data_IF_978383034635
#
_entry.id   IF_978383034635
#
_cell.length_a   1.000
_cell.length_b   1.000
_cell.length_c   1.000
_cell.angle_alpha   90.00
_cell.angle_beta   90.00
_cell.angle_gamma   90.00
#
_symmetry.space_group_name_H-M   'P 1'
#
loop_
_entity.id
_entity.type
_entity.pdbx_description
1 polymer ?
#
# COMPACT_ATOMS: atom_id res chain seq x y z
N UNK A 1 -16.14 -13.38 5.75
CA UNK A 1 -15.65 -14.11 6.07
C UNK A 1 -15.08 -15.05 5.05
N UNK A 2 -13.32 -14.98 4.93
CA UNK A 2 -13.23 -16.03 4.15
C UNK A 2 -12.93 -17.70 4.33
N UNK A 3 -14.09 -17.89 3.16
CA UNK A 3 -14.31 -19.41 3.77
C UNK A 3 -12.95 -20.41 3.95
N UNK A 4 -12.12 -20.38 2.66
CA UNK A 4 -10.99 -20.56 2.12
C UNK A 4 -9.74 -21.17 3.46
N UNK A 5 -9.76 -19.71 4.15
CA UNK A 5 -8.90 -19.54 5.14
C UNK A 5 -9.34 -20.24 6.61
N UNK A 6 -10.97 -20.22 6.75
CA UNK A 6 -11.16 -20.99 7.90
C UNK A 6 -11.11 -22.64 7.60
N UNK A 7 -11.06 -23.18 6.25
CA UNK A 7 -11.18 -24.36 6.25
C UNK A 7 -9.92 -25.11 6.74
N UNK A 8 -9.04 -24.13 6.34
CA UNK A 8 -7.07 -24.50 6.97
C UNK A 8 -6.71 -24.63 8.17
N UNK A 9 -7.74 -23.80 8.64
CA UNK A 9 -7.62 -23.87 10.61
C UNK A 9 -6.78 -21.99 10.57
N UNK A 10 -7.06 -21.36 9.57
CA UNK A 10 -6.58 -19.94 9.72
C UNK A 10 -7.58 -19.08 10.32
N UNK A 11 -6.72 -18.10 11.57
CA UNK A 11 -8.13 -17.30 11.93
C UNK A 11 -8.32 -16.02 10.25
N UNK A 12 -9.06 -16.13 10.29
CA UNK A 12 -9.87 -15.17 9.47
C UNK A 12 -9.84 -13.75 10.03
N UNK A 13 -9.21 -12.52 9.01
CA UNK A 13 -9.24 -11.50 9.86
C UNK A 13 -10.22 -10.74 9.23
N UNK A 14 -11.53 -9.92 10.24
CA UNK A 14 -12.50 -9.37 10.32
C UNK A 14 -12.25 -7.85 10.27
N UNK A 15 -13.24 -6.94 9.93
CA UNK A 15 -12.71 -5.55 9.90
C UNK A 15 -13.09 -5.33 11.41
N UNK A 16 -13.19 -6.19 12.05
CA UNK A 16 -13.34 -5.66 13.49
C UNK A 16 -11.87 -5.84 14.34
N UNK A 17 -11.64 -6.22 13.93
CA UNK A 17 -9.88 -6.40 14.20
C UNK A 17 -8.90 -5.39 14.19
N UNK A 18 -9.86 -4.62 13.25
CA UNK A 18 -9.39 -2.56 12.93
C UNK A 18 -10.00 -1.70 13.96
N UNK A 19 -10.59 -2.12 14.76
CA UNK A 19 -11.17 -1.31 15.94
C UNK A 19 -10.61 -1.11 17.25
N UNK A 20 -9.80 -1.85 17.55
CA UNK A 20 -8.86 -1.39 18.44
C UNK A 20 -8.12 -0.30 18.63
N UNK A 21 -7.85 0.25 19.78
CA UNK A 21 -7.26 1.67 20.07
C UNK A 21 -5.90 1.51 19.52
N UNK A 22 -5.42 1.60 18.04
CA UNK A 22 -4.30 1.84 17.36
C UNK A 22 -4.50 2.79 16.18
N UNK A 23 -3.45 3.39 15.93
CA UNK A 23 -3.74 4.39 14.86
C UNK A 23 -3.39 4.40 13.18
N UNK A 24 -3.79 2.80 13.00
CA UNK A 24 -3.90 2.52 11.61
C UNK A 24 -4.96 2.59 11.06
N UNK A 25 -5.28 3.15 9.78
CA UNK A 25 -5.69 2.97 8.69
C UNK A 25 -6.11 1.57 8.13
N UNK A 26 -7.02 0.78 7.24
CA UNK A 26 -6.98 -0.08 6.54
C UNK A 26 -6.98 0.43 5.67
N UNK A 27 -5.57 0.66 4.89
CA UNK A 27 -4.87 0.69 3.80
C UNK A 27 -5.23 -0.20 2.77
N UNK A 28 -5.82 0.23 1.24
CA UNK A 28 -6.14 -0.60 0.46
C UNK A 28 -4.59 -0.82 -0.63
N UNK A 29 -4.37 -2.12 -0.95
CA UNK A 29 -2.98 -2.28 -1.55
C UNK A 29 -3.58 -1.70 -3.27
N UNK A 30 -5.15 -2.26 -3.59
CA UNK A 30 -5.66 -1.91 -4.86
C UNK A 30 -6.73 -0.77 -4.45
N UNK A 31 -6.53 0.37 -5.11
CA UNK A 31 -7.18 1.81 -4.40
C UNK A 31 -8.73 1.09 -5.11
N UNK A 32 -9.66 1.68 -4.42
CA UNK A 32 -11.18 1.38 -4.54
C UNK A 32 -11.63 2.39 -6.30
N UNK A 33 -10.89 3.57 -5.64
CA UNK A 33 -10.86 4.57 -6.81
C UNK A 33 -10.48 3.78 -8.46
N UNK A 34 -9.41 2.98 -8.31
CA UNK A 34 -9.45 2.10 -9.62
C UNK A 34 -10.25 1.29 -9.89
N UNK A 35 -11.54 1.28 -9.41
CA UNK A 35 -12.21 -0.14 -9.79
C UNK A 35 -13.63 0.21 -9.37
N UNK A 36 -13.81 1.33 -10.06
CA UNK A 36 -15.90 2.09 -9.42
C UNK A 36 -16.33 2.10 -11.06
N UNK A 37 -16.00 0.99 -12.11
CA UNK A 37 -16.58 0.48 -13.26
C UNK A 37 -17.86 -0.01 -12.83
N UNK A 38 -17.14 -0.74 -12.28
CA UNK A 38 -17.97 -1.90 -11.93
C UNK A 38 -18.25 -2.54 -10.25
N UNK A 39 -19.62 -2.88 -9.55
CA UNK A 39 -20.27 -2.61 -8.36
C UNK A 39 -19.42 -3.44 -7.50
N UNK A 40 -18.98 -4.75 -7.95
CA UNK A 40 -18.70 -6.70 -7.80
C UNK A 40 -16.84 -5.85 -7.57
N UNK A 41 -16.65 -4.96 -8.78
CA UNK A 41 -14.64 -4.81 -8.82
C UNK A 41 -14.53 -3.92 -7.91
N UNK A 42 -15.61 -3.20 -7.52
CA UNK A 42 -15.08 -2.41 -6.21
C UNK A 42 -15.51 -2.69 -4.47
N UNK A 43 -16.79 -3.84 -4.50
CA UNK A 43 -16.63 -4.72 -3.43
C UNK A 43 -15.64 -5.68 -3.26
N UNK A 44 -15.09 -6.39 -4.39
CA UNK A 44 -13.88 -6.96 -3.87
C UNK A 44 -12.66 -5.93 -3.29
N UNK A 45 -12.40 -4.81 -3.79
CA UNK A 45 -11.00 -4.47 -3.08
C UNK A 45 -11.32 -3.37 -1.28
N UNK A 46 -12.11 -3.88 -1.00
CA UNK A 46 -12.52 -4.10 0.40
C UNK A 46 -12.66 -5.35 1.38
N UNK A 47 -12.11 -6.13 1.01
CA UNK A 47 -12.07 -7.71 1.30
C UNK A 47 -10.90 -7.20 2.33
N UNK A 48 -10.70 -8.02 2.79
CA UNK A 48 -9.07 -7.70 4.13
C UNK A 48 -8.17 -8.17 3.86
N UNK A 49 -8.24 -9.21 2.45
CA UNK A 49 -6.71 -9.47 1.93
C UNK A 49 -6.34 -8.31 1.09
N UNK A 50 -6.89 -7.46 1.20
CA UNK A 50 -6.72 -6.32 0.00
C UNK A 50 -6.27 -4.98 1.59
N UNK A 51 -6.07 -5.58 2.53
CA UNK A 51 -6.04 -4.32 3.56
C UNK A 51 -4.27 -4.53 4.35
N UNK A 52 -3.84 -3.75 4.25
CA UNK A 52 -2.70 -3.27 5.59
C UNK A 52 -3.07 -2.48 6.16
N UNK A 53 -2.12 -2.72 7.03
CA UNK A 53 -2.47 -1.28 8.63
C UNK A 53 -1.07 -0.48 7.81
N UNK A 54 -1.61 0.73 7.40
CA UNK A 54 -0.93 2.00 7.63
C UNK A 54 -1.25 3.29 8.06
N UNK A 55 0.07 4.01 8.68
CA UNK A 55 -0.54 5.22 9.37
C UNK A 55 -1.04 6.00 8.60
N UNK A 56 -2.23 6.91 8.96
CA UNK A 56 -3.11 8.06 8.21
C UNK A 56 -2.16 9.01 7.00
N UNK A 57 -1.09 9.15 8.24
CA UNK A 57 0.09 10.24 7.08
C UNK A 57 0.50 8.82 5.69
N UNK A 58 0.61 7.60 5.71
CA UNK A 58 1.03 7.27 4.91
C UNK A 58 0.16 6.94 3.57
N UNK A 59 -1.21 6.62 4.73
CA UNK A 59 -2.09 5.79 3.88
C UNK A 59 -3.01 7.01 2.82
N UNK A 60 -3.19 8.06 3.40
CA UNK A 60 -3.84 9.52 3.54
C UNK A 60 -3.24 10.63 2.12
N UNK A 61 -2.05 10.74 2.45
CA UNK A 61 -1.43 11.83 2.06
C UNK A 61 -0.21 10.95 0.97
N UNK A 62 1.26 10.27 1.46
CA UNK A 62 2.77 9.70 0.17
C UNK A 62 1.98 9.14 -0.61
N UNK A 63 0.94 7.74 -0.18
CA UNK A 63 0.52 6.48 -0.65
C UNK A 63 -0.76 7.07 -1.47
N UNK A 64 -1.57 8.52 -1.29
CA UNK A 64 -2.69 8.78 -2.60
C UNK A 64 -2.19 9.26 -2.64
N UNK A 65 -1.06 10.17 -2.79
CA UNK A 65 -0.45 10.87 -4.04
C UNK A 65 -0.27 10.30 -5.37
N UNK A 66 0.84 9.31 -4.83
CA UNK A 66 1.01 8.23 -5.95
C UNK A 66 -0.18 7.39 -6.46
N UNK A 67 -0.90 7.20 -5.80
CA UNK A 67 -2.35 6.57 -6.99
C UNK A 67 -3.32 7.85 -7.41
N UNK A 68 -3.23 9.16 -7.04
CA UNK A 68 -3.71 10.04 -7.86
C UNK A 68 -2.88 10.79 -9.31
N UNK A 69 -1.18 10.45 -8.47
CA UNK A 69 -0.43 10.64 -10.21
C UNK A 69 -0.86 9.87 -10.92
N UNK A 70 -0.73 8.42 -10.83
CA UNK A 70 -0.77 7.27 -11.41
C UNK A 70 -2.23 7.62 -12.35
N UNK A 71 -3.60 7.72 -11.55
CA UNK A 71 -4.60 7.85 -12.07
C UNK A 71 -4.70 9.55 -12.98
N UNK A 72 -4.13 10.25 -13.09
CA UNK A 72 -4.06 11.68 -13.60
C UNK A 72 -2.89 11.43 -14.73
N UNK A 73 -1.99 10.64 -14.97
CA UNK A 73 -1.06 9.86 -16.45
C UNK A 73 -2.30 8.92 -17.18
N UNK A 74 -2.96 7.70 -16.77
CA UNK A 74 -3.84 7.45 -17.19
C UNK A 74 -4.93 8.00 -18.06
N UNK A 75 -5.71 9.31 -17.13
CA UNK A 75 -6.62 9.97 -17.74
C UNK A 75 -5.90 10.83 -18.79
N UNK A 76 -4.98 11.08 -18.58
CA UNK A 76 -3.96 11.61 -20.06
C UNK A 76 -3.87 10.98 -21.02
N UNK A 77 -3.08 10.17 -20.84
CA UNK A 77 -3.28 8.34 -21.91
C UNK A 77 -3.80 7.53 -21.22
N UNK A 78 -5.33 7.70 -22.32
CA UNK A 78 -6.41 6.68 -21.70
C UNK A 78 -6.43 5.50 -22.49
N UNK A 79 -5.48 4.96 -23.64
CA UNK A 79 -5.30 3.81 -24.39
C UNK A 79 -4.05 3.08 -23.26
N UNK A 80 -3.12 3.98 -22.60
CA UNK A 80 -2.00 3.16 -22.06
C UNK A 80 -2.60 1.83 -20.88
N UNK A 81 -1.95 0.86 -20.70
CA UNK A 81 -2.10 0.11 -19.15
C UNK A 81 -0.91 0.79 -18.69
N UNK A 82 -1.85 0.19 -17.40
CA UNK A 82 -0.42 0.11 -16.01
C UNK A 82 -0.17 -0.75 -15.47
N UNK A 83 0.97 -0.82 -14.90
CA UNK A 83 1.36 -2.65 -14.21
C UNK A 83 1.55 -1.87 -12.65
N UNK A 84 1.38 -2.10 -11.96
CA UNK A 84 0.80 -1.89 -10.45
C UNK A 84 1.49 -2.88 -9.91
N UNK A 85 2.65 -2.92 -8.68
CA UNK A 85 2.84 -4.17 -7.95
C UNK A 85 3.31 -3.31 -6.84
N UNK A 86 2.35 -3.96 -5.70
CA UNK A 86 2.75 -3.20 -4.69
C UNK A 86 2.41 -4.18 -3.01
N UNK A 87 2.80 -3.92 -2.07
CA UNK A 87 3.07 -5.00 -0.84
C UNK A 87 3.68 -4.44 0.53
N UNK A 88 3.66 -4.98 1.49
CA UNK A 88 4.27 -4.65 2.58
C UNK A 88 5.39 -5.01 2.82
N UNK A 89 6.25 -4.59 3.55
CA UNK A 89 7.79 -4.99 3.68
C UNK A 89 7.65 -4.83 5.77
N UNK A 90 8.21 -6.02 5.97
CA UNK A 90 8.20 -6.10 7.66
C UNK A 90 10.07 -6.69 7.84
N UNK A 91 10.19 -6.28 9.27
CA UNK A 91 11.76 -6.74 9.38
C UNK A 91 11.86 -7.47 10.36
N UNK A 92 12.78 -7.96 10.86
CA UNK A 92 12.75 -8.99 11.87
C UNK A 92 12.03 -9.04 13.46
N UNK A 93 11.60 -7.82 13.77
CA UNK A 93 10.92 -7.13 14.68
C UNK A 93 9.39 -7.14 14.45
N UNK A 94 8.84 -8.63 14.25
CA UNK A 94 7.14 -8.70 13.76
C UNK A 94 6.45 -7.72 15.00
N UNK A 95 5.47 -6.81 14.73
CA UNK A 95 4.91 -6.21 15.16
C UNK A 95 3.36 -6.44 14.70
N UNK A 96 2.45 -6.42 15.78
CA UNK A 96 1.24 -7.46 15.54
C UNK A 96 -0.22 -6.38 16.40
N UNK A 97 -1.58 -5.77 15.64
CA UNK A 97 -2.15 -5.13 15.98
C UNK A 97 -3.81 -5.73 15.89
N UNK A 98 -4.90 -5.72 16.25
CA UNK A 98 -5.57 -5.91 16.11
C UNK A 98 -5.91 -7.10 17.84
N UNK A 99 -7.28 -7.02 17.76
CA UNK A 99 -8.12 -7.56 19.06
C UNK A 99 -7.36 -8.73 20.04
N UNK A 100 -7.15 -9.57 18.68
CA UNK A 100 -6.17 -10.78 18.83
C UNK A 100 -5.32 -10.94 18.31
N UNK A 101 -4.34 -9.91 18.03
CA UNK A 101 -3.26 -9.58 17.70
C UNK A 101 -2.18 -10.61 16.64
N UNK A 102 -3.68 -10.82 15.42
CA UNK A 102 -3.20 -11.37 14.37
C UNK A 102 -2.81 -10.71 13.16
N UNK A 103 -2.86 -9.49 13.37
CA UNK A 103 -2.58 -8.74 11.84
C UNK A 103 -0.95 -8.08 12.02
N UNK A 104 0.02 -8.18 11.12
CA UNK A 104 1.09 -8.20 11.22
C UNK A 104 1.03 -6.64 10.81
N UNK A 105 1.79 -5.59 11.51
CA UNK A 105 2.06 -4.11 10.77
C UNK A 105 3.46 -4.12 10.19
N UNK A 106 3.16 -3.75 9.00
CA UNK A 106 4.46 -3.75 7.76
C UNK A 106 5.44 -2.22 8.59
N UNK A 107 6.54 -2.75 8.86
CA UNK A 107 7.48 -1.32 8.88
C UNK A 107 7.49 -0.38 7.51
N UNK A 108 7.33 -0.76 6.51
CA UNK A 108 6.77 0.15 5.26
C UNK A 108 6.21 -0.77 4.06
N UNK A 109 5.64 -0.07 3.19
CA UNK A 109 5.06 -0.73 2.06
C UNK A 109 5.81 -0.16 0.62
N UNK A 110 5.81 -1.16 -0.17
CA UNK A 110 6.60 -0.70 -1.17
C UNK A 110 5.46 -0.60 -2.53
N UNK A 111 5.49 0.26 -3.68
CA UNK A 111 4.72 0.42 -5.09
C UNK A 111 5.37 0.36 -5.99
N UNK A 112 5.98 -0.38 -7.28
CA UNK A 112 6.35 -0.26 -8.30
C UNK A 112 5.08 0.16 -9.49
N UNK A 113 5.08 1.36 -10.27
CA UNK A 113 4.50 1.32 -11.24
C UNK A 113 4.90 1.63 -12.34
N UNK A 114 4.56 0.63 -12.96
CA UNK A 114 4.63 0.62 -15.11
C UNK A 114 4.01 0.86 -15.96
N UNK A 115 4.28 1.92 -16.67
CA UNK A 115 3.47 2.31 -17.86
C UNK A 115 3.83 1.73 -18.55
N UNK A 116 3.01 0.47 -19.63
CA UNK A 116 3.20 -0.42 -20.42
C UNK A 116 3.08 0.16 -22.05
N UNK A 117 2.20 1.06 -22.26
CA UNK A 117 1.96 2.24 -23.07
C UNK A 117 1.00 1.39 -24.08
N UNK A 118 0.37 1.99 -25.26
CA UNK A 118 -1.12 1.67 -25.71
C UNK A 118 -0.74 0.44 -26.34
N UNK A 119 0.15 -0.33 -26.79
CA UNK A 119 0.05 -1.64 -27.98
C UNK A 119 1.41 -2.67 -27.13
N UNK A 120 1.49 -3.26 -27.61
CA UNK A 120 2.00 -4.76 -27.25
C UNK A 120 3.65 -4.43 -27.70
N UNK A 121 3.58 -3.43 -28.86
CA UNK A 121 5.46 -3.44 -29.25
C UNK A 121 5.57 -1.81 -28.46
N UNK A 122 5.32 -1.37 -27.61
CA UNK A 122 5.29 -0.11 -26.42
C UNK A 122 6.33 -0.27 -25.89
N UNK A 123 7.79 -0.03 -25.48
CA UNK A 123 8.48 0.06 -24.88
C UNK A 123 7.97 0.88 -23.24
N UNK A 124 7.93 -0.36 -21.85
CA UNK A 124 7.52 -0.09 -20.94
C UNK A 124 8.38 0.52 -20.87
N UNK A 125 8.00 1.60 -19.33
CA UNK A 125 8.38 2.50 -18.35
C UNK A 125 8.25 2.72 -17.03
N UNK A 126 9.64 2.56 -16.62
CA UNK A 126 9.16 2.87 -14.77
C UNK A 126 8.73 4.09 -14.51
N UNK A 127 7.34 4.17 -13.99
CA UNK A 127 6.67 5.47 -13.55
C UNK A 127 7.42 5.79 -12.15
N UNK A 128 7.19 5.28 -11.11
CA UNK A 128 7.71 5.01 -9.83
C UNK A 128 8.35 3.54 -9.24
N UNK A 129 9.27 4.09 -8.26
CA UNK A 129 9.33 2.44 -7.51
C UNK A 129 9.70 3.11 -6.16
N UNK A 130 9.28 3.21 -4.84
CA UNK A 130 9.05 3.61 -3.63
C UNK A 130 8.98 2.56 -2.43
N UNK A 131 9.25 3.07 -1.73
CA UNK A 131 9.39 2.29 -0.53
C UNK A 131 9.08 3.54 0.69
N UNK A 132 8.02 3.38 1.20
CA UNK A 132 7.43 4.76 2.00
C UNK A 132 6.88 3.63 3.59
N UNK A 133 7.79 4.46 4.49
CA UNK A 133 7.83 4.15 5.76
C UNK A 133 6.34 4.32 6.51
N UNK A 134 6.48 3.35 7.10
CA UNK A 134 4.83 3.54 7.80
C UNK A 134 4.92 4.17 9.17
N UNK A 135 4.84 5.26 8.93
CA UNK A 135 4.81 6.10 10.12
C UNK A 135 4.15 7.40 10.08
N UNK A 136 3.91 8.00 11.11
CA UNK A 136 3.14 9.44 11.24
C UNK A 136 4.19 10.68 10.93
N UNK A 137 3.04 11.71 10.56
CA UNK A 137 3.31 13.09 10.28
C UNK A 137 4.64 13.41 10.62
N UNK A 138 4.65 13.02 12.14
CA UNK A 138 6.12 13.03 12.70
C UNK A 138 7.19 12.75 12.37
N UNK A 139 6.95 11.12 11.43
CA UNK A 139 8.48 10.51 11.48
C UNK A 139 8.37 9.30 12.61
N UNK A 140 7.63 9.12 13.26
CA UNK A 140 7.42 8.52 14.83
C UNK A 140 6.62 6.83 14.19
N UNK A 141 7.02 6.31 14.91
CA UNK A 141 6.23 4.94 14.87
C UNK A 141 5.10 5.02 15.62
N UNK A 142 3.74 5.23 15.55
CA UNK A 142 2.52 5.15 16.53
C UNK A 142 2.60 4.32 17.95
N UNK A 143 2.80 2.73 17.92
CA UNK A 143 3.12 2.08 18.85
C UNK A 143 4.25 2.28 19.95
N UNK A 144 5.43 2.70 18.99
CA UNK A 144 6.35 3.11 20.01
C UNK A 144 6.29 4.40 20.66
N UNK A 145 5.53 5.17 20.22
CA UNK A 145 5.26 6.89 21.32
C UNK A 145 3.89 6.83 21.76
N UNK A 146 4.42 6.35 23.02
CA UNK A 146 3.02 6.37 24.38
C UNK A 146 2.06 7.82 23.96
N UNK A 147 2.98 8.77 23.60
CA UNK A 147 2.29 9.98 23.74
C UNK A 147 1.61 10.16 22.54
N UNK A 148 1.24 9.40 21.63
CA UNK A 148 0.91 9.89 20.34
C UNK A 148 -0.52 9.42 20.24
N UNK A 149 -1.22 10.50 20.07
CA UNK A 149 -2.79 10.33 20.09
C UNK A 149 -3.11 10.64 18.75
N UNK A 150 -3.88 9.29 18.03
CA UNK A 150 -4.87 8.57 17.24
C UNK A 150 -5.38 10.02 16.69
N UNK A 151 -6.16 11.14 17.19
CA UNK A 151 -6.27 12.07 17.06
C UNK A 151 -5.60 13.12 16.08
N UNK A 152 -4.33 13.69 16.56
CA UNK A 152 -3.35 14.11 16.18
C UNK A 152 -3.51 13.43 14.25
N UNK A 153 -3.31 12.19 13.73
CA UNK A 153 -3.58 11.85 12.47
C UNK A 153 -4.83 12.22 11.99
N UNK A 154 -5.54 12.17 12.51
CA UNK A 154 -6.93 12.56 11.41
C UNK A 154 -7.17 14.00 10.82
N UNK A 155 -6.13 14.93 12.01
CA UNK A 155 -6.23 16.04 11.19
C UNK A 155 -4.47 16.27 10.68
N UNK A 156 -4.45 15.66 9.86
CA UNK A 156 -3.05 16.17 9.13
C UNK A 156 -2.60 17.53 8.96
N UNK A 157 -1.47 17.67 8.97
CA UNK A 157 -1.33 19.11 8.35
C UNK A 157 -1.15 19.06 6.81
N UNK A 158 -1.38 20.42 6.54
CA UNK A 158 -0.77 20.08 5.09
C UNK A 158 1.02 20.10 4.69
N UNK A 159 1.30 18.84 4.34
CA UNK A 159 2.96 18.45 4.59
C UNK A 159 3.37 18.54 3.03
N UNK A 160 3.98 19.22 2.87
CA UNK A 160 4.97 19.66 1.66
C UNK A 160 5.99 18.44 1.77
N UNK A 161 5.17 16.82 1.37
CA UNK A 161 6.12 15.80 1.20
C UNK A 161 5.62 15.13 -0.17
N UNK A 162 6.50 15.07 -1.30
CA UNK A 162 6.56 13.97 -2.59
C UNK A 162 6.63 13.15 -2.34
N UNK A 163 6.12 11.78 -2.89
CA UNK A 163 6.19 10.35 -2.79
C UNK A 163 7.43 10.07 -3.85
N UNK A 164 8.06 11.06 -4.49
CA UNK A 164 9.28 11.13 -5.40
C UNK A 164 10.54 10.78 -4.33
N UNK A 165 9.84 11.76 -2.79
CA UNK A 165 10.94 11.81 -2.26
C UNK A 165 11.49 9.82 -1.47
N UNK A 166 10.72 9.04 -1.37
CA UNK A 166 10.91 7.83 -1.13
C UNK A 166 11.44 6.56 -2.43
N UNK A 167 11.67 7.01 -3.67
CA UNK A 167 12.12 6.10 -4.65
C UNK A 167 13.38 5.88 -4.12
N UNK A 168 13.28 4.39 -4.55
CA UNK A 168 14.30 3.57 -4.57
C UNK A 168 14.27 2.58 -6.19
N UNK A 169 15.80 1.93 -6.00
CA UNK A 169 15.70 1.06 -7.47
C UNK A 169 14.80 -0.22 -7.08
N UNK A 170 13.95 -1.21 -8.01
CA UNK A 170 13.42 -2.26 -7.52
C UNK A 170 14.47 -3.27 -7.18
N UNK A 171 15.83 -3.43 -7.29
CA UNK A 171 16.87 -4.00 -6.21
C UNK A 171 16.48 -4.00 -5.08
N UNK A 172 16.62 -2.57 -4.22
CA UNK A 172 16.39 -2.42 -2.97
C UNK A 172 15.10 -2.79 -2.57
N UNK A 173 14.13 -3.05 -3.06
CA UNK A 173 12.62 -3.32 -3.56
C UNK A 173 13.18 -4.72 -3.01
N UNK A 174 12.96 -5.37 -4.17
CA UNK A 174 13.71 -6.95 -3.66
C UNK A 174 14.21 -7.49 -2.47
N UNK A 175 15.32 -6.70 -2.09
CA UNK A 175 15.85 -7.30 -0.80
C UNK A 175 15.30 -7.17 0.12
N UNK A 176 14.49 -5.58 0.22
CA UNK A 176 13.72 -5.37 1.52
C UNK A 176 12.26 -6.09 1.80
N UNK A 177 11.84 -6.80 0.66
CA UNK A 177 10.35 -6.94 0.72
C UNK A 177 10.33 -8.55 0.76
N UNK A 178 12.15 -9.44 0.45
CA UNK A 178 12.18 -10.82 0.27
C UNK A 178 11.53 -11.61 -0.86
N UNK A 179 11.07 -10.64 -2.15
CA UNK A 179 10.20 -11.75 -3.09
C UNK A 179 11.29 -11.11 -4.63
N UNK A 180 10.71 -12.13 -5.40
CA UNK A 180 11.31 -12.27 -6.47
C UNK A 180 11.26 -11.13 -7.52
N UNK A 181 11.74 -9.79 -7.85
CA UNK A 181 11.28 -8.83 -8.85
C UNK A 181 12.05 -9.17 -10.27
N UNK A 182 12.08 -10.07 -10.46
CA UNK A 182 13.01 -10.78 -11.92
C UNK A 182 12.00 -10.29 -13.07
N UNK A 183 11.00 -10.67 -12.47
CA UNK A 183 10.10 -10.86 -13.67
C UNK A 183 9.42 -9.06 -14.32
N UNK A 184 9.69 -8.40 -12.82
CA UNK A 184 9.48 -7.09 -13.35
C UNK A 184 10.64 -5.96 -13.72
N UNK A 185 11.61 -6.46 -13.01
CA UNK A 185 13.14 -6.16 -14.37
C UNK A 185 12.98 -6.29 -15.62
N UNK A 186 12.63 -7.74 -15.90
CA UNK A 186 12.79 -8.21 -16.84
C UNK A 186 12.06 -7.34 -17.99
N UNK A 187 10.56 -6.49 -17.48
CA UNK A 187 10.38 -5.72 -18.55
C UNK A 187 10.42 -4.04 -18.66
N UNK A 188 11.08 -3.73 -18.21
CA UNK A 188 12.05 -2.75 -18.70
C UNK A 188 13.37 -2.85 -19.25
N UNK A 189 13.32 -1.47 -20.15
CA UNK A 189 14.88 -1.66 -21.29
C UNK A 189 16.16 -1.87 -20.47
#
# INVERSE_FOLDING_TARGET
MNKFLLAQGETAVGPDEYNDKHCFDRGHVVPSADRTEKFAQNQAVFKMSNMMPQTAFLNRVIWERLEGTTRSLLARNPKNRYWVVAGPIFTTKMRYMGVKKNIAIPDSNFKIVIDLGSSKSSVPKLIASVIMPNVTSKGTDPIDDETFECYEERNLPSVDVDWADYTVSIDEIEKAAGVDMSAVKAMLP
#
